data_IF_584000119326
#
_entry.id   IF_584000119326
#
_cell.length_a   1.000
_cell.length_b   1.000
_cell.length_c   1.000
_cell.angle_alpha   90.00
_cell.angle_beta   90.00
_cell.angle_gamma   90.00
#
_symmetry.space_group_name_H-M   'P 1'
#
loop_
_entity.id
_entity.type
_entity.pdbx_description
1 polymer ?
#
# COMPACT_ATOMS: atom_id res chain seq x y z
N UNK A 1 -37.41 -9.64 38.02
CA UNK A 1 -37.23 -10.44 36.67
C UNK A 1 -35.56 -10.07 37.33
N UNK A 2 -34.52 -10.99 37.54
CA UNK A 2 -33.29 -10.87 37.43
C UNK A 2 -32.71 -11.55 36.40
N UNK A 3 -31.61 -10.62 35.15
CA UNK A 3 -31.39 -11.47 34.25
C UNK A 3 -30.04 -11.75 34.72
N UNK A 4 -30.15 -13.52 34.20
CA UNK A 4 -28.85 -14.14 35.06
C UNK A 4 -28.29 -14.17 33.42
N UNK A 5 -28.01 -13.63 32.12
CA UNK A 5 -27.14 -13.74 30.87
C UNK A 5 -27.60 -12.61 30.12
N UNK A 6 -26.92 -12.41 29.20
CA UNK A 6 -27.23 -11.97 27.88
C UNK A 6 -28.01 -12.44 26.60
N UNK A 7 -29.01 -12.22 26.03
CA UNK A 7 -29.72 -13.02 25.09
C UNK A 7 -28.80 -13.48 24.25
N UNK A 8 -29.13 -14.57 23.80
CA UNK A 8 -28.47 -15.42 22.59
C UNK A 8 -28.26 -14.17 21.51
N UNK A 9 -27.17 -14.35 20.98
CA UNK A 9 -27.27 -13.38 19.30
C UNK A 9 -28.21 -14.30 18.15
N UNK A 10 -29.03 -13.36 17.43
CA UNK A 10 -29.78 -13.84 16.42
C UNK A 10 -29.14 -14.84 15.76
N UNK A 11 -28.46 -15.98 15.81
CA UNK A 11 -27.87 -16.80 14.84
C UNK A 11 -28.89 -17.05 13.55
N UNK A 12 -28.68 -16.37 12.58
CA UNK A 12 -29.17 -16.67 11.11
C UNK A 12 -28.78 -18.16 10.52
N UNK A 13 -30.38 -18.85 10.31
CA UNK A 13 -29.76 -20.44 10.67
C UNK A 13 -28.69 -20.63 9.26
N UNK A 14 -28.75 -19.62 8.17
CA UNK A 14 -28.74 -19.66 6.86
C UNK A 14 -27.79 -18.80 6.15
N UNK A 15 -26.43 -18.11 6.97
CA UNK A 15 -25.68 -16.89 6.76
C UNK A 15 -24.87 -17.67 5.40
N UNK A 16 -25.73 -17.46 4.33
CA UNK A 16 -24.39 -17.49 3.14
C UNK A 16 -23.29 -16.03 3.33
N UNK A 17 -21.88 -16.47 3.66
CA UNK A 17 -20.92 -15.53 3.71
C UNK A 17 -20.95 -14.33 1.94
N UNK A 18 -20.78 -13.27 1.62
CA UNK A 18 -20.51 -12.81 0.73
C UNK A 18 -19.81 -13.64 -0.19
N UNK A 19 -19.99 -13.45 -1.65
CA UNK A 19 -18.70 -13.26 -2.46
C UNK A 19 -17.86 -12.31 -2.46
N UNK A 20 -16.21 -13.06 -2.66
CA UNK A 20 -15.07 -11.97 -2.56
C UNK A 20 -15.62 -11.57 -3.96
N UNK A 21 -15.63 -9.81 -4.08
CA UNK A 21 -15.36 -9.23 -5.40
C UNK A 21 -13.78 -9.94 -6.22
N UNK A 22 -14.25 -9.70 -7.09
CA UNK A 22 -12.45 -10.10 -8.38
C UNK A 22 -11.67 -8.72 -8.14
N UNK A 23 -12.07 -7.92 -8.17
CA UNK A 23 -11.69 -6.51 -7.66
C UNK A 23 -12.69 -6.00 -6.68
N UNK A 24 -11.36 -5.23 -5.80
CA UNK A 24 -11.66 -3.77 -5.04
C UNK A 24 -11.50 -2.73 -5.08
N UNK A 25 -11.96 -1.81 -4.68
CA UNK A 25 -10.75 -0.40 -4.08
C UNK A 25 -11.03 -0.47 -2.93
N UNK A 26 -9.53 -0.32 -2.10
CA UNK A 26 -9.65 0.39 -0.47
C UNK A 26 -8.54 0.97 -0.74
N UNK A 27 -8.97 2.56 0.00
CA UNK A 27 -8.26 3.88 -0.07
C UNK A 27 -7.90 4.58 -1.29
N UNK A 28 -8.59 4.17 -2.39
CA UNK A 28 -8.70 4.91 -3.48
C UNK A 28 -7.34 4.02 -4.27
N UNK A 29 -6.91 2.65 -3.79
CA UNK A 29 -6.37 2.22 -4.41
C UNK A 29 -7.13 0.68 -5.03
N UNK A 30 -6.96 0.28 -6.43
CA UNK A 30 -7.57 -0.31 -7.01
C UNK A 30 -6.22 -1.99 -7.09
N UNK A 31 -7.60 -3.42 -6.58
CA UNK A 31 -7.04 -4.40 -6.35
C UNK A 31 -7.60 -5.72 -6.95
N UNK A 32 -7.12 -6.41 -7.98
CA UNK A 32 -7.51 -7.54 -8.51
C UNK A 32 -7.04 -8.60 -6.87
N UNK A 33 -8.56 -9.66 -6.73
CA UNK A 33 -8.40 -10.45 -6.18
C UNK A 33 -8.56 -12.13 -6.84
N UNK A 34 -7.16 -12.88 -6.73
CA UNK A 34 -6.80 -14.05 -7.09
C UNK A 34 -6.74 -14.46 -5.88
N UNK A 35 -7.80 -15.98 -6.13
CA UNK A 35 -7.72 -16.84 -5.41
C UNK A 35 -7.92 -16.51 -3.92
N UNK A 36 -8.75 -15.66 -3.42
CA UNK A 36 -9.27 -14.63 -2.10
C UNK A 36 -8.58 -13.58 -1.84
N UNK A 37 -6.62 -13.34 -2.06
CA UNK A 37 -5.94 -12.87 -1.85
C UNK A 37 -5.77 -11.22 -2.96
N UNK A 38 -5.89 -10.29 -2.54
CA UNK A 38 -6.07 -9.05 -2.94
C UNK A 38 -4.58 -8.74 -3.38
N UNK A 39 -4.30 -8.47 -4.72
CA UNK A 39 -3.09 -7.79 -5.32
C UNK A 39 -2.90 -6.80 -5.77
N UNK A 40 -2.42 -5.54 -5.53
CA UNK A 40 -2.56 -4.15 -6.26
C UNK A 40 -2.41 -4.26 -7.79
N UNK A 41 -3.48 -2.72 -8.57
CA UNK A 41 -3.14 -2.91 -10.02
C UNK A 41 -2.40 -1.78 -10.24
N UNK A 42 -1.61 -1.84 -9.88
CA UNK A 42 -0.38 -0.63 -9.80
C UNK A 42 0.82 -0.83 -10.26
N UNK A 43 1.25 -0.13 -11.66
CA UNK A 43 2.48 -0.38 -12.17
C UNK A 43 3.73 -0.52 -10.95
N UNK A 44 4.65 -1.18 -10.49
CA UNK A 44 5.12 -0.95 -9.65
C UNK A 44 6.29 -0.41 -10.22
N UNK A 45 7.05 1.05 -9.58
CA UNK A 45 8.15 1.45 -10.27
C UNK A 45 8.72 1.86 -8.56
N UNK A 46 10.28 1.82 -9.11
CA UNK A 46 11.45 2.39 -8.59
C UNK A 46 10.98 3.88 -8.56
N UNK A 47 11.48 4.70 -7.41
CA UNK A 47 11.11 6.35 -7.37
C UNK A 47 12.46 6.47 -8.29
N UNK A 48 12.03 7.93 -9.12
CA UNK A 48 12.73 8.69 -10.21
C UNK A 48 12.88 9.98 -9.26
N UNK A 49 13.89 10.00 -8.44
CA UNK A 49 14.63 10.98 -7.65
C UNK A 49 14.72 12.14 -8.73
N UNK A 50 15.09 12.47 -9.81
CA UNK A 50 15.71 13.50 -10.51
C UNK A 50 14.18 13.65 -11.22
N UNK A 51 13.71 12.93 -11.87
CA UNK A 51 12.51 13.66 -11.92
C UNK A 51 11.32 13.99 -10.42
N UNK A 52 11.43 13.56 -9.56
CA UNK A 52 10.95 14.19 -7.79
C UNK A 52 11.29 15.46 -8.03
N UNK A 53 12.73 15.42 -7.93
CA UNK A 53 13.40 16.73 -7.53
C UNK A 53 12.80 17.73 -8.68
N UNK A 54 12.75 17.56 -9.63
CA UNK A 54 12.08 18.74 -11.22
C UNK A 54 11.16 18.83 -10.60
N UNK A 55 10.31 18.34 -10.58
CA UNK A 55 8.38 18.19 -10.27
C UNK A 55 8.30 19.27 -8.99
N UNK A 56 9.42 18.76 -7.74
CA UNK A 56 9.10 19.95 -6.70
C UNK A 56 9.57 21.12 -7.19
N UNK A 57 10.72 21.41 -8.04
CA UNK A 57 11.19 22.81 -8.06
C UNK A 57 10.28 23.02 -9.34
N UNK A 58 9.58 22.68 -9.89
CA UNK A 58 8.27 23.48 -10.88
C UNK A 58 7.22 23.58 -10.28
N UNK A 59 6.88 23.32 -9.24
CA UNK A 59 5.67 23.71 -8.25
C UNK A 59 6.05 24.95 -7.64
N UNK A 60 7.34 25.09 -6.71
CA UNK A 60 7.66 26.08 -6.35
C UNK A 60 7.79 27.07 -6.67
N UNK A 61 8.30 27.46 -8.29
CA UNK A 61 8.31 28.25 -9.19
C UNK A 61 7.00 28.62 -9.72
N UNK A 62 5.68 27.64 -9.65
CA UNK A 62 4.64 28.18 -10.22
C UNK A 62 4.06 28.97 -9.41
N UNK A 63 3.95 28.36 -7.90
CA UNK A 63 3.28 29.16 -6.48
C UNK A 63 3.76 30.39 -6.47
N UNK A 64 5.80 30.67 -6.88
CA UNK A 64 6.23 31.70 -6.78
C UNK A 64 5.14 32.45 -7.81
N UNK A 65 5.12 32.44 -8.83
CA UNK A 65 4.34 32.89 -9.74
C UNK A 65 3.10 33.31 -9.51
N UNK A 66 1.92 32.28 -8.92
CA UNK A 66 0.94 32.36 -8.58
C UNK A 66 0.73 33.78 -7.57
N UNK A 67 2.03 33.58 -6.57
CA UNK A 67 1.64 34.56 -5.45
C UNK A 67 1.39 36.07 -6.23
N UNK A 68 2.49 35.97 -6.96
CA UNK A 68 2.81 37.45 -8.02
C UNK A 68 1.78 38.10 -8.50
N UNK A 69 0.76 37.17 -9.73
CA UNK A 69 -0.33 36.99 -10.65
C UNK A 69 -1.57 37.10 -10.04
N UNK A 70 -1.42 36.66 -8.77
CA UNK A 70 -2.97 35.96 -8.68
C UNK A 70 -3.87 34.94 -9.16
N UNK A 71 -3.23 34.57 -10.21
CA UNK A 71 -4.02 33.93 -11.02
C UNK A 71 -4.48 32.53 -11.30
N UNK A 72 -5.71 32.31 -10.84
CA UNK A 72 -6.31 30.97 -10.34
C UNK A 72 -6.23 30.00 -11.38
N UNK A 73 -5.29 30.05 -12.29
CA UNK A 73 -5.49 28.67 -13.25
C UNK A 73 -3.84 28.12 -13.18
N UNK A 74 -2.87 28.96 -12.29
CA UNK A 74 -1.84 28.61 -11.90
C UNK A 74 -1.74 27.53 -10.79
N UNK A 75 -2.86 27.86 -10.11
CA UNK A 75 -3.39 26.55 -9.16
C UNK A 75 -3.86 25.55 -9.59
N UNK A 76 -4.34 25.77 -10.26
CA UNK A 76 -4.69 23.99 -11.15
C UNK A 76 -3.60 23.43 -11.33
N UNK A 77 -2.36 23.71 -12.74
CA UNK A 77 -0.89 23.34 -12.68
C UNK A 77 -0.48 23.02 -11.71
N UNK A 78 -0.23 23.97 -10.30
CA UNK A 78 0.21 23.53 -9.09
C UNK A 78 -0.30 21.83 -8.52
N UNK A 79 -1.73 22.05 -8.32
CA UNK A 79 -2.57 20.63 -8.12
C UNK A 79 -2.13 19.47 -8.99
N UNK A 80 -2.26 19.72 -10.46
CA UNK A 80 -2.06 18.54 -10.76
C UNK A 80 -0.37 17.96 -11.08
N UNK A 81 0.04 18.72 -11.04
CA UNK A 81 1.90 18.35 -10.37
C UNK A 81 1.86 17.80 -8.95
N UNK A 82 1.28 18.06 -7.36
CA UNK A 82 1.17 17.38 -6.84
C UNK A 82 0.09 16.00 -7.00
N UNK A 83 -1.00 16.10 -7.61
CA UNK A 83 -0.96 14.98 -8.47
C UNK A 83 -0.70 13.56 -8.94
N UNK A 84 0.31 14.26 -9.89
CA UNK A 84 1.65 13.55 -10.21
C UNK A 84 2.68 12.93 -9.27
N UNK A 85 3.29 13.39 -8.42
CA UNK A 85 3.66 13.45 -7.54
C UNK A 85 3.59 12.32 -6.53
N UNK A 86 2.24 12.41 -6.34
CA UNK A 86 1.60 11.21 -5.14
C UNK A 86 1.68 10.04 -6.21
N UNK A 87 0.73 9.78 -7.54
CA UNK A 87 1.04 8.85 -7.99
C UNK A 87 2.36 8.11 -8.10
N UNK A 88 3.43 9.21 -8.72
CA UNK A 88 4.55 8.38 -8.28
C UNK A 88 5.42 7.78 -6.97
N UNK A 89 4.97 8.65 -6.03
CA UNK A 89 5.36 7.76 -4.65
C UNK A 89 4.54 6.96 -4.51
N UNK A 90 3.11 6.44 -4.56
CA UNK A 90 2.41 5.40 -4.49
C UNK A 90 2.76 3.95 -5.17
N UNK A 91 3.62 4.41 -6.35
CA UNK A 91 4.49 3.04 -7.31
C UNK A 91 5.33 2.92 -6.53
N UNK A 92 6.01 3.67 -6.18
CA UNK A 92 7.03 3.58 -5.33
C UNK A 92 6.95 2.51 -4.28
N UNK A 93 6.40 3.06 -2.49
CA UNK A 93 5.77 2.25 -2.28
C UNK A 93 5.57 1.03 -2.01
N UNK A 94 4.63 0.82 -3.51
CA UNK A 94 4.53 -1.11 -3.52
C UNK A 94 5.45 -1.49 -4.32
N UNK A 95 6.64 -0.85 -4.91
CA UNK A 95 7.79 -1.49 -5.32
C UNK A 95 8.29 -1.40 -3.45
N UNK A 96 8.67 -1.04 -2.42
CA UNK A 96 9.46 -0.90 -1.40
C UNK A 96 8.85 -2.27 -1.07
N UNK A 97 7.22 -2.97 -0.55
CA UNK A 97 6.96 -3.58 0.19
C UNK A 97 7.18 -5.08 -0.51
N UNK A 98 6.89 -4.92 -1.39
CA UNK A 98 7.92 -6.48 -2.36
C UNK A 98 9.36 -6.65 -1.65
N UNK A 99 10.10 -5.68 -2.05
CA UNK A 99 11.39 -5.95 -1.25
C UNK A 99 11.06 -6.30 0.27
N UNK A 100 10.26 -5.68 1.31
CA UNK A 100 10.31 -6.02 2.51
C UNK A 100 9.64 -7.61 2.61
N UNK A 101 9.10 -7.58 1.86
CA UNK A 101 8.26 -9.30 1.51
C UNK A 101 9.29 -10.26 1.25
N UNK A 102 10.42 -9.93 0.71
CA UNK A 102 11.42 -10.40 -0.06
C UNK A 102 12.29 -10.82 0.86
N UNK A 103 12.82 -9.65 1.56
CA UNK A 103 13.77 -9.43 3.14
C UNK A 103 13.05 -10.20 4.26
N UNK A 104 11.65 -10.69 4.28
CA UNK A 104 11.11 -10.78 5.31
C UNK A 104 11.14 -12.97 5.22
N UNK A 105 11.14 -13.43 4.10
CA UNK A 105 11.07 -14.24 3.51
C UNK A 105 13.14 -14.85 3.42
N UNK A 106 13.13 -14.31 3.20
CA UNK A 106 15.00 -14.16 3.53
C UNK A 106 15.80 -14.69 5.10
N UNK A 107 14.95 -14.01 5.68
CA UNK A 107 15.38 -14.05 7.45
C UNK A 107 14.66 -14.92 7.73
N UNK A 108 13.38 -15.41 6.78
CA UNK A 108 13.03 -16.86 7.96
C UNK A 108 13.64 -17.86 7.03
N UNK A 109 13.98 -18.11 6.07
CA UNK A 109 14.86 -19.47 5.40
C UNK A 109 16.49 -18.86 6.06
N UNK A 110 17.33 -17.76 6.71
CA UNK A 110 17.99 -17.96 7.23
C UNK A 110 18.39 -17.90 8.70
N UNK A 111 16.89 -18.25 9.38
CA UNK A 111 16.62 -18.70 11.00
C UNK A 111 16.60 -20.21 11.06
N UNK A 112 15.70 -20.93 9.71
CA UNK A 112 15.67 -22.16 9.68
C UNK A 112 17.39 -22.66 9.83
N UNK A 113 17.95 -22.23 8.82
CA UNK A 113 19.03 -22.93 8.85
C UNK A 113 20.12 -22.63 9.57
N UNK A 114 20.01 -21.32 10.52
CA UNK A 114 20.77 -21.17 11.83
C UNK A 114 20.37 -22.64 12.65
N UNK A 115 18.97 -22.64 12.83
CA UNK A 115 18.72 -23.73 14.07
C UNK A 115 19.02 -25.09 13.68
N UNK A 116 19.32 -25.46 12.33
CA UNK A 116 19.36 -26.91 11.62
C UNK A 116 20.79 -26.62 11.88
N UNK A 117 21.83 -26.00 11.91
CA UNK A 117 22.75 -25.80 12.18
C UNK A 117 23.39 -26.12 13.83
N UNK A 118 22.14 -25.64 14.25
CA UNK A 118 22.42 -25.30 15.67
C UNK A 118 22.12 -27.24 15.91
N UNK A 119 21.30 -27.36 15.99
CA UNK A 119 21.03 -29.17 15.90
C UNK A 119 21.99 -29.86 15.43
N UNK A 120 22.70 -29.80 14.45
CA UNK A 120 23.73 -30.74 13.89
C UNK A 120 24.76 -30.77 14.64
N UNK A 121 25.66 -29.50 15.10
CA UNK A 121 26.16 -29.33 16.15
C UNK A 121 26.19 -30.06 17.65
N UNK A 122 25.17 -30.14 17.48
CA UNK A 122 24.52 -30.94 19.30
C UNK A 122 24.43 -32.43 18.78
N UNK A 123 24.31 -33.53 17.50
CA UNK A 123 24.14 -34.10 17.94
C UNK A 123 25.69 -35.04 17.27
N UNK A 124 26.45 -34.01 16.66
CA UNK A 124 27.78 -34.49 16.34
C UNK A 124 28.76 -34.04 17.66
#
# INVERSE_FOLDING_TARGET
MKFTSWPEPPIQKSYNPPEIPTKLRCFGLGYTVNNGNPKLDIPRKALDKDKMKECIENSFKLFLKALKTLDGSILNEIRDIHTHINEEINKAIAFEDEGGIKEAKNRKVSMKNEILDRIQRIIN
#
